data_IF_775864024446
#
_entry.id   IF_775864024446
#
_cell.length_a   1.000
_cell.length_b   1.000
_cell.length_c   1.000
_cell.angle_alpha   90.00
_cell.angle_beta   90.00
_cell.angle_gamma   90.00
#
_symmetry.space_group_name_H-M   'P 1'
#
loop_
_entity.id
_entity.type
_entity.pdbx_description
1 polymer ?
#
# COMPACT_ATOMS: atom_id res chain seq x y z
N UNK A 1 -47.43 -27.07 58.45
CA UNK A 1 -48.47 -26.84 57.45
C UNK A 1 -48.29 -25.77 56.74
N UNK A 2 -47.73 -25.89 55.55
CA UNK A 2 -47.75 -24.44 54.40
C UNK A 2 -46.81 -24.66 53.00
N UNK A 3 -46.83 -25.05 52.49
CA UNK A 3 -45.74 -24.95 51.34
C UNK A 3 -45.43 -23.82 50.72
N UNK A 4 -44.80 -23.19 49.61
CA UNK A 4 -44.98 -21.84 48.75
C UNK A 4 -43.27 -22.52 48.44
N UNK A 5 -43.41 -23.34 46.81
CA UNK A 5 -43.26 -22.96 45.86
C UNK A 5 -42.50 -21.31 45.53
N UNK A 6 -41.61 -20.62 44.85
CA UNK A 6 -40.96 -21.79 43.99
C UNK A 6 -40.52 -20.60 42.27
N UNK A 7 -39.28 -20.21 42.41
CA UNK A 7 -38.78 -19.35 41.49
C UNK A 7 -37.27 -19.42 40.77
N UNK A 8 -36.62 -20.87 40.00
CA UNK A 8 -35.49 -20.59 39.64
C UNK A 8 -35.32 -19.47 38.36
N UNK A 9 -34.09 -18.04 39.05
CA UNK A 9 -33.66 -17.12 38.16
C UNK A 9 -33.01 -17.84 37.16
N UNK A 10 -33.47 -18.42 35.93
CA UNK A 10 -32.35 -18.71 35.10
C UNK A 10 -32.48 -17.69 34.38
N UNK A 11 -30.59 -16.92 34.55
CA UNK A 11 -30.11 -15.56 34.13
C UNK A 11 -29.53 -15.92 32.71
N UNK A 12 -30.33 -16.21 31.55
CA UNK A 12 -29.28 -16.60 30.51
C UNK A 12 -28.86 -15.36 29.80
N UNK A 13 -27.43 -14.75 30.56
CA UNK A 13 -26.88 -13.70 29.54
C UNK A 13 -26.61 -13.59 28.05
N UNK A 14 -27.30 -13.80 27.66
CA UNK A 14 -26.94 -13.96 26.15
C UNK A 14 -25.87 -12.90 25.57
N UNK A 15 -24.76 -13.40 25.50
CA UNK A 15 -23.59 -12.73 25.10
C UNK A 15 -23.92 -11.91 23.39
N UNK A 16 -23.87 -10.64 22.97
CA UNK A 16 -24.47 -10.32 21.91
C UNK A 16 -23.55 -10.94 20.70
N UNK A 17 -24.61 -11.12 19.89
CA UNK A 17 -24.03 -11.59 18.69
C UNK A 17 -22.60 -10.85 17.82
N UNK A 18 -21.73 -12.14 18.16
CA UNK A 18 -20.21 -11.78 17.45
C UNK A 18 -20.81 -11.11 16.34
N UNK A 19 -20.02 -9.55 16.47
CA UNK A 19 -19.76 -8.87 14.94
C UNK A 19 -18.95 -9.71 14.29
N UNK A 20 -19.84 -10.19 13.25
CA UNK A 20 -19.13 -10.69 12.16
C UNK A 20 -18.67 -9.89 11.42
N UNK A 21 -16.97 -9.56 11.45
CA UNK A 21 -16.50 -8.42 10.78
C UNK A 21 -16.57 -9.02 9.40
N UNK A 22 -17.70 -7.97 8.93
CA UNK A 22 -18.06 -8.15 7.10
C UNK A 22 -15.90 -8.13 6.63
N UNK A 23 -15.76 -9.45 5.74
CA UNK A 23 -14.80 -9.66 5.20
C UNK A 23 -14.09 -8.61 4.56
N UNK A 24 -13.29 -8.10 5.17
CA UNK A 24 -12.67 -6.28 4.64
C UNK A 24 -12.30 -6.72 3.21
N UNK A 25 -13.22 -6.44 2.04
CA UNK A 25 -12.74 -6.74 0.82
C UNK A 25 -11.31 -6.11 0.71
N UNK A 26 -10.59 -7.22 -0.23
CA UNK A 26 -9.25 -7.19 -0.05
C UNK A 26 -8.89 -5.81 -1.16
N UNK A 27 -7.44 -5.57 -1.13
CA UNK A 27 -7.28 -4.93 -2.30
C UNK A 27 -6.23 -5.50 -3.23
N UNK A 28 -7.23 -6.07 -4.32
CA UNK A 28 -6.70 -6.73 -5.67
C UNK A 28 -5.36 -6.10 -6.10
N UNK A 29 -3.98 -6.53 -6.32
CA UNK A 29 -2.66 -5.97 -6.61
C UNK A 29 -3.03 -7.10 -8.20
N UNK A 30 -2.49 -5.72 -8.91
CA UNK A 30 -1.61 -6.39 -10.51
C UNK A 30 -0.78 -5.50 -10.98
N UNK A 31 0.53 -6.20 -11.35
CA UNK A 31 1.39 -5.82 -12.42
C UNK A 31 0.97 -4.91 -13.63
N UNK A 32 1.53 -3.70 -13.04
CA UNK A 32 1.54 -3.00 -14.40
C UNK A 32 2.51 -3.46 -15.61
N UNK A 33 2.77 -3.15 -16.95
CA UNK A 33 3.49 -3.74 -18.04
C UNK A 33 4.49 -2.89 -17.54
N UNK A 34 5.73 -3.49 -18.08
CA UNK A 34 7.14 -2.46 -18.28
C UNK A 34 7.01 -0.89 -19.54
N UNK A 35 7.13 -0.19 -18.67
CA UNK A 35 7.27 1.16 -19.34
C UNK A 35 7.73 2.35 -19.91
N UNK A 36 9.56 1.44 -19.71
CA UNK A 36 10.47 1.71 -20.11
C UNK A 36 11.74 0.97 -20.28
N UNK A 37 12.53 1.20 -21.26
CA UNK A 37 14.07 0.76 -21.55
C UNK A 37 14.51 2.23 -21.52
N UNK A 38 15.81 2.31 -20.91
CA UNK A 38 16.42 1.70 -19.37
C UNK A 38 15.04 1.96 -18.34
N UNK A 39 15.06 0.83 -17.39
CA UNK A 39 13.96 0.96 -16.33
C UNK A 39 14.78 0.60 -14.70
N UNK A 40 14.39 0.97 -13.75
CA UNK A 40 15.05 0.67 -12.71
C UNK A 40 13.57 0.36 -11.70
N UNK A 41 14.01 -1.39 -11.11
CA UNK A 41 12.86 -1.89 -10.06
C UNK A 41 12.31 -1.01 -8.80
N UNK A 42 10.95 -0.62 -8.75
CA UNK A 42 10.56 -0.21 -7.62
C UNK A 42 11.62 -0.29 -6.42
N UNK A 43 12.29 -2.23 -6.06
CA UNK A 43 12.69 -2.25 -5.10
C UNK A 43 13.94 -1.65 -4.98
N UNK A 44 14.70 -1.16 -6.22
CA UNK A 44 16.14 -0.54 -5.70
C UNK A 44 16.00 0.64 -5.18
N UNK A 45 17.37 0.70 -4.83
CA UNK A 45 17.91 2.17 -3.65
C UNK A 45 17.15 3.39 -4.76
N UNK A 46 17.28 3.82 -5.89
CA UNK A 46 16.99 4.42 -6.66
C UNK A 46 15.51 4.92 -6.73
N UNK A 47 14.84 4.00 -6.67
CA UNK A 47 13.30 4.50 -6.21
C UNK A 47 13.45 5.29 -5.34
N UNK A 48 13.91 4.56 -3.71
CA UNK A 48 13.70 5.44 -2.94
C UNK A 48 14.46 7.02 -3.02
N UNK A 49 15.77 6.67 -3.23
CA UNK A 49 16.69 7.97 -2.95
C UNK A 49 16.40 8.91 -4.37
N UNK A 50 15.89 8.45 -5.43
CA UNK A 50 15.34 9.75 -6.62
C UNK A 50 13.77 9.77 -6.13
N UNK A 51 12.71 8.77 -6.46
CA UNK A 51 11.81 9.08 -6.23
C UNK A 51 11.23 9.60 -4.98
N UNK A 52 11.47 9.29 -4.34
CA UNK A 52 11.51 9.22 -2.79
C UNK A 52 10.59 10.77 -2.07
N UNK A 53 11.67 11.55 -2.78
CA UNK A 53 11.85 13.41 -2.31
C UNK A 53 10.23 13.69 -2.66
N UNK A 54 9.65 13.57 -4.34
CA UNK A 54 8.36 13.04 -4.96
C UNK A 54 7.62 13.06 -4.06
N UNK A 55 7.54 11.80 -4.06
CA UNK A 55 6.01 11.24 -3.41
C UNK A 55 6.21 11.23 -2.30
N UNK A 56 7.24 11.09 -1.40
CA UNK A 56 6.99 11.24 0.24
C UNK A 56 7.01 9.60 0.87
N UNK A 57 7.54 9.74 2.29
CA UNK A 57 8.24 8.67 2.73
C UNK A 57 6.99 7.37 2.77
N UNK A 58 5.80 7.56 2.84
CA UNK A 58 4.67 6.70 3.18
C UNK A 58 4.15 6.74 1.88
N UNK A 59 4.13 7.19 1.00
CA UNK A 59 3.89 6.59 -0.75
C UNK A 59 5.05 5.65 -0.62
N UNK A 60 6.29 6.25 -0.71
CA UNK A 60 7.50 5.20 -1.11
C UNK A 60 7.58 4.14 -0.06
N UNK A 61 7.53 3.93 0.98
CA UNK A 61 7.43 2.38 1.76
C UNK A 61 5.95 1.77 1.21
N UNK A 62 4.73 2.28 0.85
CA UNK A 62 3.97 1.39 0.23
C UNK A 62 3.84 0.90 -1.18
N UNK A 63 4.90 2.10 -2.08
CA UNK A 63 5.01 1.49 -3.49
C UNK A 63 6.00 0.30 -3.21
N UNK A 64 6.75 -0.30 -1.87
CA UNK A 64 7.67 -0.99 -2.18
C UNK A 64 7.13 -2.62 -1.46
N UNK A 65 6.19 -1.76 -0.76
CA UNK A 65 5.22 -3.03 0.13
C UNK A 65 4.60 -3.59 -0.95
N UNK A 66 3.98 -2.76 -1.65
CA UNK A 66 2.84 -3.39 -2.99
C UNK A 66 3.81 -4.45 -3.84
N UNK A 67 5.40 -3.85 -4.24
CA UNK A 67 5.87 -4.64 -4.90
C UNK A 67 6.75 -5.77 -4.38
N UNK A 68 6.88 -5.86 -3.23
CA UNK A 68 6.97 -6.97 -2.39
C UNK A 68 6.02 -8.43 -2.06
N UNK A 69 4.76 -8.18 -1.99
CA UNK A 69 3.92 -8.53 -2.21
C UNK A 69 3.31 -9.24 -3.82
N UNK A 70 3.40 -8.32 -4.33
CA UNK A 70 3.24 -8.88 -5.60
C UNK A 70 4.79 -9.87 -6.40
N UNK A 71 6.05 -9.89 -5.93
CA UNK A 71 7.18 -10.25 -6.44
C UNK A 71 7.00 -11.90 -5.39
N UNK A 72 6.46 -11.86 -4.16
CA UNK A 72 6.23 -12.74 -2.78
C UNK A 72 5.23 -13.86 -3.99
N UNK A 73 4.53 -13.42 -4.22
CA UNK A 73 2.56 -14.27 -5.03
C UNK A 73 3.60 -14.51 -6.64
N UNK A 74 4.31 -14.07 -6.94
CA UNK A 74 4.63 -14.29 -8.69
C UNK A 74 3.81 -13.44 -9.51
N UNK A 75 2.98 -12.60 -8.83
CA UNK A 75 2.09 -12.20 -9.99
C UNK A 75 0.44 -11.58 -9.34
N UNK A 76 -0.45 -10.97 -9.56
CA UNK A 76 -1.58 -10.79 -8.95
C UNK A 76 -1.98 -11.49 -7.59
N UNK A 77 -2.19 -10.87 -6.43
CA UNK A 77 -1.94 -10.68 -5.37
C UNK A 77 -3.89 -9.79 -4.53
N UNK A 78 -3.94 -10.51 -3.66
CA UNK A 78 -5.00 -9.76 -3.02
C UNK A 78 -4.49 -9.75 -1.76
N UNK A 79 -4.35 -7.89 -1.08
CA UNK A 79 -3.48 -7.81 0.45
C UNK A 79 -4.85 -7.64 1.16
N UNK A 80 -4.63 -7.57 2.18
CA UNK A 80 -6.05 -7.03 3.24
C UNK A 80 -5.29 -5.35 3.60
N UNK A 81 -6.17 -4.21 3.66
CA UNK A 81 -5.59 -2.89 3.50
C UNK A 81 -5.64 -2.69 5.17
N UNK A 82 -5.98 -3.41 6.00
CA UNK A 82 -5.76 -3.15 7.26
C UNK A 82 -4.20 -3.25 7.84
N UNK A 83 -4.22 -4.88 7.19
CA UNK A 83 -2.41 -5.10 7.45
C UNK A 83 -1.33 -4.39 6.71
N UNK A 84 -2.40 -3.98 5.39
CA UNK A 84 -1.12 -3.17 5.04
C UNK A 84 -1.06 -2.10 5.49
N UNK A 85 -1.95 -1.27 6.32
CA UNK A 85 -1.68 -0.22 6.97
C UNK A 85 -0.84 -0.50 8.18
N UNK A 86 -0.70 -1.37 9.12
CA UNK A 86 -0.73 -1.48 9.98
C UNK A 86 1.55 -2.12 9.66
N UNK A 87 1.62 -2.94 8.39
CA UNK A 87 3.05 -3.18 7.89
C UNK A 87 3.70 -1.96 7.97
N UNK A 88 3.26 -0.96 7.45
CA UNK A 88 3.72 0.48 7.24
C UNK A 88 3.59 1.57 8.18
N UNK A 89 2.85 1.07 9.08
CA UNK A 89 2.92 1.84 11.04
C UNK A 89 1.72 2.40 11.07
N UNK A 90 1.12 2.33 9.93
CA UNK A 90 -0.02 3.45 10.11
C UNK A 90 -1.29 2.81 10.75
N UNK A 91 -1.87 4.19 11.82
CA UNK A 91 -2.79 4.01 11.88
C UNK A 91 -4.41 2.67 11.16
N UNK A 92 -4.41 1.88 11.56
CA UNK A 92 -5.52 1.18 11.31
C UNK A 92 -6.29 0.36 12.24
N UNK A 93 -7.18 -0.18 12.23
CA UNK A 93 -8.10 -0.54 13.39
C UNK A 93 -8.61 -1.65 12.90
N UNK A 94 -8.56 -2.72 13.90
CA UNK A 94 -9.07 -4.36 13.28
C UNK A 94 -10.94 -4.32 13.51
N UNK A 95 -11.38 -4.16 12.73
CA UNK A 95 -12.83 -3.96 12.83
C UNK A 95 -13.27 -3.26 11.69
N UNK A 96 -12.81 -1.45 11.62
CA UNK A 96 -13.07 -0.44 10.92
C UNK A 96 -12.96 -0.17 9.46
N UNK A 97 -13.17 -0.40 8.19
CA UNK A 97 -13.09 0.25 7.00
C UNK A 97 -12.23 0.57 6.98
N UNK A 98 -11.18 0.77 5.90
CA UNK A 98 -10.29 2.06 5.77
C UNK A 98 -10.74 3.21 4.83
N UNK A 99 -11.22 4.11 5.90
CA UNK A 99 -11.64 5.37 5.63
C UNK A 99 -11.18 6.10 4.37
N UNK A 100 -11.46 7.06 3.64
CA UNK A 100 -11.44 7.85 2.42
C UNK A 100 -10.24 8.64 2.62
N UNK A 101 -10.29 9.16 4.14
CA UNK A 101 -9.17 10.56 4.64
C UNK A 101 -8.26 9.47 5.51
N UNK A 102 -7.82 8.62 5.45
CA UNK A 102 -7.09 7.44 6.08
C UNK A 102 -5.71 7.58 5.46
N UNK A 103 -4.72 7.59 6.49
CA UNK A 103 -2.75 7.82 5.86
C UNK A 103 -2.86 7.13 4.37
N UNK A 104 -3.18 5.72 4.36
CA UNK A 104 -3.04 4.35 3.58
C UNK A 104 -3.86 4.94 2.21
N UNK A 105 -5.05 5.44 2.40
CA UNK A 105 -5.62 6.11 1.04
C UNK A 105 -5.29 7.36 0.61
N UNK A 106 -4.64 8.18 1.04
CA UNK A 106 -3.85 9.28 0.76
C UNK A 106 -2.52 9.13 -0.04
N UNK A 107 -1.80 7.98 0.66
CA UNK A 107 -0.62 7.30 0.27
C UNK A 107 -0.92 6.76 -1.50
N UNK A 108 -1.90 5.87 -1.41
CA UNK A 108 -2.94 5.13 -2.37
C UNK A 108 -2.93 6.42 -3.59
N UNK A 109 -3.71 7.74 -3.14
CA UNK A 109 -4.09 8.68 -4.11
C UNK A 109 -2.51 9.30 -4.25
N UNK A 110 -1.52 9.45 -3.51
CA UNK A 110 -0.60 10.23 -3.99
C UNK A 110 0.33 9.55 -4.96
N UNK A 111 0.30 8.16 -4.98
CA UNK A 111 0.98 6.85 -6.21
C UNK A 111 0.09 7.33 -7.35
N UNK A 112 -1.41 7.40 -7.62
CA UNK A 112 -2.51 7.83 -8.60
C UNK A 112 -1.39 8.86 -9.24
N UNK A 113 -1.36 9.64 -8.55
CA UNK A 113 -1.49 11.31 -8.97
C UNK A 113 -0.04 11.02 -9.38
N UNK A 114 1.04 10.44 -8.84
CA UNK A 114 2.29 10.47 -9.66
C UNK A 114 2.23 9.05 -10.74
N UNK A 115 1.33 9.08 -11.17
CA UNK A 115 1.25 7.40 -12.01
C UNK A 115 2.15 6.32 -11.35
N UNK A 116 1.94 5.85 -10.30
CA UNK A 116 2.60 4.68 -9.75
C UNK A 116 1.94 3.63 -9.40
N UNK A 117 0.54 3.97 -8.82
CA UNK A 117 -0.83 2.91 -9.08
C UNK A 117 -1.80 3.51 -10.26
N UNK A 118 -2.56 2.55 -10.96
CA UNK A 118 -3.35 2.84 -11.53
C UNK A 118 -4.68 1.97 -11.07
N UNK A 119 -6.11 2.66 -11.17
CA UNK A 119 -7.44 1.76 -10.99
C UNK A 119 -7.24 0.74 -12.33
N UNK A 120 -7.45 -0.71 -12.63
CA UNK A 120 -7.82 -1.21 -13.43
C UNK A 120 -9.16 -1.80 -13.57
N UNK A 121 -9.59 -2.26 -12.35
CA UNK A 121 -10.81 -2.58 -12.14
C UNK A 121 -12.06 -2.26 -11.02
N UNK A 122 -12.77 -1.95 -10.32
CA UNK A 122 -13.53 -2.25 -9.46
C UNK A 122 -12.89 -2.51 -8.09
N UNK A 123 -12.01 -2.97 -8.21
CA UNK A 123 -11.67 -3.63 -7.21
C UNK A 123 -10.47 -4.02 -7.46
N UNK A 124 -9.37 -3.29 -8.42
CA UNK A 124 -8.23 -3.79 -9.03
C UNK A 124 -7.63 -2.52 -9.15
N UNK A 125 -6.03 -2.55 -8.37
CA UNK A 125 -4.80 -1.23 -8.15
C UNK A 125 -4.23 -2.18 -9.36
N UNK A 126 -3.60 -1.42 -10.15
CA UNK A 126 -2.44 -2.12 -11.17
C UNK A 126 -1.45 -0.90 -10.48
N UNK A 127 -0.22 -1.65 -10.23
CA UNK A 127 0.83 -0.97 -9.80
C UNK A 127 2.26 -1.10 -10.30
N UNK A 128 2.66 0.14 -10.98
CA UNK A 128 4.31 -0.08 -11.41
C UNK A 128 5.24 -0.92 -10.32
N UNK A 129 5.86 -1.61 -11.42
CA UNK A 129 7.09 -2.79 -10.96
C UNK A 129 8.35 -2.55 -11.17
N UNK A 130 8.61 -1.42 -12.50
CA UNK A 130 10.03 -0.85 -12.74
C UNK A 130 9.65 0.54 -13.12
N UNK A 131 10.38 1.60 -12.97
CA UNK A 131 10.22 3.60 -13.02
C UNK A 131 11.18 3.84 -13.85
N UNK A 132 11.38 4.74 -14.61
CA UNK A 132 12.26 5.24 -15.70
C UNK A 132 13.05 6.10 -15.02
N UNK A 133 14.16 6.34 -15.81
CA UNK A 133 14.66 7.53 -14.81
C UNK A 133 14.06 8.99 -14.85
N UNK A 134 14.14 9.62 -13.96
CA UNK A 134 13.58 11.04 -13.61
C UNK A 134 13.72 11.45 -15.14
N UNK A 135 12.48 12.22 -15.43
CA UNK A 135 13.09 13.25 -16.72
C UNK A 135 14.08 14.89 -16.10
N UNK A 136 14.51 14.97 -17.01
CA UNK A 136 15.55 16.59 -16.54
C UNK A 136 14.62 17.38 -15.80
N UNK A 137 12.93 17.43 -16.44
CA UNK A 137 12.31 18.30 -15.86
C UNK A 137 11.86 18.51 -14.21
N UNK A 138 12.13 17.17 -13.98
CA UNK A 138 11.39 16.43 -12.69
C UNK A 138 12.74 16.60 -11.92
N UNK A 139 13.73 16.45 -12.06
CA UNK A 139 15.35 16.26 -11.50
C UNK A 139 15.72 17.88 -11.74
N UNK A 140 15.35 18.74 -12.17
CA UNK A 140 15.68 20.08 -12.19
C UNK A 140 14.81 20.67 -10.63
N UNK A 141 13.87 19.86 -10.05
CA UNK A 141 13.09 20.18 -8.61
C UNK A 141 13.68 19.64 -7.69
N UNK A 142 14.67 19.06 -7.67
CA UNK A 142 15.01 18.25 -6.84
C UNK A 142 16.20 18.77 -5.93
N UNK A 143 16.78 18.69 -4.73
CA UNK A 143 18.30 18.72 -4.20
C UNK A 143 19.24 18.33 -4.61
N UNK A 144 20.47 19.01 -5.02
CA UNK A 144 21.71 18.35 -5.32
C UNK A 144 21.80 17.10 -5.15
N UNK A 145 21.36 16.72 -3.95
CA UNK A 145 22.02 15.28 -3.52
C UNK A 145 21.22 14.46 -4.33
N UNK A 146 19.80 14.63 -4.42
CA UNK A 146 19.50 13.59 -4.98
C UNK A 146 19.29 13.95 -6.46
N UNK A 147 19.71 14.79 -6.88
CA UNK A 147 20.31 14.91 -8.82
C UNK A 147 21.93 14.15 -8.81
N UNK A 148 22.57 14.36 -7.82
CA UNK A 148 23.85 13.30 -8.07
C UNK A 148 23.63 12.64 -7.63
N UNK A 149 22.55 11.91 -6.79
CA UNK A 149 22.28 10.30 -6.76
C UNK A 149 22.05 9.27 -8.08
N UNK A 150 20.65 10.51 -8.61
CA UNK A 150 20.48 9.94 -9.56
C UNK A 150 21.74 9.51 -10.88
N UNK A 151 22.62 10.99 -11.12
CA UNK A 151 23.78 10.47 -11.59
C UNK A 151 24.63 9.38 -11.69
N UNK A 152 25.24 8.84 -10.50
CA UNK A 152 25.35 8.15 -9.92
C UNK A 152 24.69 6.75 -10.38
N UNK A 153 23.33 6.50 -9.72
CA UNK A 153 22.90 5.33 -10.36
C UNK A 153 23.10 4.95 -12.13
N UNK A 154 22.52 6.10 -12.74
CA UNK A 154 22.18 5.91 -14.10
C UNK A 154 23.64 5.59 -14.67
N UNK A 155 24.80 6.00 -14.22
CA UNK A 155 26.09 6.07 -14.81
C UNK A 155 26.13 4.57 -14.72
N UNK A 156 25.88 4.24 -13.60
CA UNK A 156 26.74 2.80 -12.76
C UNK A 156 25.55 1.57 -13.50
N UNK A 157 24.42 1.53 -13.56
CA UNK A 157 23.75 0.90 -14.55
C UNK A 157 23.10 1.23 -15.59
N UNK A 158 24.10 1.66 -16.33
CA UNK A 158 23.58 2.15 -17.80
C UNK A 158 25.51 2.74 -18.51
N UNK A 159 26.10 1.64 -19.19
CA UNK A 159 26.27 1.80 -20.35
C UNK A 159 24.89 2.46 -21.45
N UNK A 160 25.34 3.85 -21.48
CA UNK A 160 23.94 4.74 -22.23
C UNK A 160 24.83 5.11 -23.35
#
# INVERSE_FOLDING_TARGET
RRQTMGTEHSGNGSEPPGQRTRPVTGLRLRPLPPCADPAFPVLHDYFEMVYGPLIGPTSTLLARALNRHLADAGGPVTVCPIELSLELGLRASRGEPIGTTSPLTKAIKRLRDHRLVQQVDADALGVVVEVPPLSPRALSKLPDSVRSAHDAFVRRDGSF
#
